data_IF_136731878449
#
_entry.id   IF_136731878449
#
_cell.length_a   1.000
_cell.length_b   1.000
_cell.length_c   1.000
_cell.angle_alpha   90.00
_cell.angle_beta   90.00
_cell.angle_gamma   90.00
#
_symmetry.space_group_name_H-M   'P 1'
#
loop_
_entity.id
_entity.type
_entity.pdbx_description
1 polymer ?
#
# COMPACT_ATOMS: atom_id res chain seq x y z
N UNK A 1 -6.90 -32.22 -11.52
CA UNK A 1 -6.74 -31.36 -9.96
C UNK A 1 -6.06 -30.08 -9.89
N UNK A 2 -4.77 -29.78 -10.17
CA UNK A 2 -4.08 -28.42 -10.34
C UNK A 2 -4.50 -27.69 -11.45
N UNK A 3 -4.51 -28.38 -12.80
CA UNK A 3 -5.29 -27.25 -14.03
C UNK A 3 -6.29 -26.49 -13.72
N UNK A 4 -7.57 -27.37 -13.15
CA UNK A 4 -8.75 -26.58 -13.11
C UNK A 4 -8.40 -25.92 -11.71
N UNK A 5 -7.95 -26.10 -10.65
CA UNK A 5 -7.76 -24.88 -10.18
C UNK A 5 -6.90 -23.42 -9.96
N UNK A 6 -5.95 -23.96 -10.94
CA UNK A 6 -5.27 -22.94 -11.87
C UNK A 6 -6.30 -21.83 -12.90
N UNK A 7 -7.14 -22.84 -13.62
CA UNK A 7 -7.84 -21.99 -14.69
C UNK A 7 -9.05 -21.02 -13.83
N UNK A 8 -9.82 -21.73 -12.36
CA UNK A 8 -10.40 -20.67 -11.42
C UNK A 8 -9.81 -19.45 -11.03
N UNK A 9 -8.38 -19.67 -10.57
CA UNK A 9 -7.92 -18.61 -9.67
C UNK A 9 -7.38 -17.34 -10.85
N UNK A 10 -7.33 -17.78 -11.87
CA UNK A 10 -7.61 -16.74 -13.61
C UNK A 10 -8.80 -16.37 -13.77
N UNK A 11 -9.37 -17.01 -13.64
CA UNK A 11 -11.15 -16.78 -13.84
C UNK A 11 -11.89 -15.74 -12.93
N UNK A 12 -11.45 -15.99 -11.52
CA UNK A 12 -12.86 -15.80 -10.77
C UNK A 12 -11.76 -14.69 -9.92
N UNK A 13 -10.33 -15.07 -9.50
CA UNK A 13 -9.43 -14.16 -8.61
C UNK A 13 -8.99 -14.77 -7.64
N UNK A 14 -9.23 -15.96 -7.20
CA UNK A 14 -9.38 -16.64 -5.89
C UNK A 14 -8.08 -16.75 -5.30
N UNK A 15 -7.58 -16.63 -4.34
CA UNK A 15 -6.92 -16.55 -3.86
C UNK A 15 -7.71 -16.84 -1.90
N UNK A 16 -7.07 -18.11 -1.53
CA UNK A 16 -7.78 -18.58 -0.30
C UNK A 16 -7.27 -17.43 1.09
N UNK A 17 -7.39 -17.20 1.79
CA UNK A 17 -7.27 -16.77 3.19
C UNK A 17 -6.74 -17.36 3.80
N UNK A 18 -5.18 -17.85 4.61
CA UNK A 18 -5.03 -18.13 5.69
C UNK A 18 -5.80 -18.03 7.28
N UNK A 19 -6.24 -18.82 7.97
CA UNK A 19 -6.58 -18.97 9.21
C UNK A 19 -6.48 -17.77 9.91
N UNK A 20 -5.05 -17.51 10.41
CA UNK A 20 -4.60 -16.76 10.92
C UNK A 20 -4.96 -15.23 10.75
N UNK A 21 -4.81 -15.31 8.88
CA UNK A 21 -4.92 -13.67 9.11
C UNK A 21 -6.42 -13.43 9.12
N UNK A 22 -7.35 -14.56 9.03
CA UNK A 22 -8.94 -14.11 9.37
C UNK A 22 -8.65 -13.81 10.53
N UNK A 23 -8.28 -14.79 11.55
CA UNK A 23 -8.41 -14.74 12.73
C UNK A 23 -7.56 -12.55 13.01
N UNK A 24 -6.66 -12.36 13.05
CA UNK A 24 -6.18 -11.01 13.12
C UNK A 24 -6.95 -10.04 12.95
N UNK A 25 -7.81 -10.38 11.67
CA UNK A 25 -9.06 -9.44 11.43
C UNK A 25 -10.01 -9.12 11.76
N UNK A 26 -10.52 -10.66 12.39
CA UNK A 26 -11.65 -10.88 13.15
C UNK A 26 -11.13 -10.07 14.63
N UNK A 27 -10.08 -10.15 15.38
CA UNK A 27 -9.88 -9.57 16.53
C UNK A 27 -9.84 -7.53 16.51
N UNK A 28 -9.87 -7.66 14.91
CA UNK A 28 -9.90 -5.98 14.66
C UNK A 28 -11.82 -5.44 15.02
N UNK A 29 -12.77 -6.06 14.83
CA UNK A 29 -14.16 -6.37 15.06
C UNK A 29 -14.61 -5.78 16.61
N UNK A 30 -15.07 -5.01 16.81
CA UNK A 30 -15.72 -4.68 18.52
C UNK A 30 -16.65 -6.13 19.14
N UNK A 31 -16.20 -6.55 20.08
CA UNK A 31 -16.88 -7.70 20.85
C UNK A 31 -18.33 -7.76 20.79
N UNK A 32 -19.04 -6.43 21.13
CA UNK A 32 -20.37 -6.41 21.17
C UNK A 32 -21.20 -6.78 19.91
N UNK A 33 -20.20 -6.34 18.94
CA UNK A 33 -21.10 -7.17 17.45
C UNK A 33 -21.10 -8.45 17.10
N UNK A 34 -20.20 -9.03 18.18
CA UNK A 34 -20.42 -10.95 17.99
C UNK A 34 -21.25 -10.81 19.37
N UNK A 35 -21.40 -10.42 19.94
CA UNK A 35 -22.67 -10.49 21.28
C UNK A 35 -24.16 -10.71 20.75
N UNK A 36 -24.16 -9.59 19.74
CA UNK A 36 -25.59 -9.09 19.31
C UNK A 36 -25.83 -10.13 18.48
N UNK A 37 -27.24 -11.23 18.72
CA UNK A 37 -27.75 -11.84 17.83
C UNK A 37 -28.72 -11.72 16.93
N UNK A 38 -28.86 -10.26 16.87
CA UNK A 38 -29.54 -10.05 15.36
C UNK A 38 -28.97 -9.38 14.61
N UNK A 39 -27.54 -9.23 14.92
CA UNK A 39 -26.43 -8.20 13.72
C UNK A 39 -26.14 -9.40 13.13
N UNK A 40 -26.74 -9.21 11.34
CA UNK A 40 -26.36 -9.51 9.99
C UNK A 40 -24.89 -9.35 9.30
N UNK A 41 -24.39 -10.66 9.08
CA UNK A 41 -22.62 -10.53 8.82
C UNK A 41 -23.00 -10.85 7.27
N UNK A 42 -21.88 -10.32 6.52
CA UNK A 42 -22.03 -10.80 5.11
C UNK A 42 -20.58 -11.26 4.34
N UNK A 43 -19.96 -12.36 3.92
CA UNK A 43 -18.83 -12.02 3.58
C UNK A 43 -19.19 -12.50 2.00
N UNK A 44 -19.14 -11.06 1.21
CA UNK A 44 -19.63 -11.43 -0.69
C UNK A 44 -18.74 -11.98 -1.49
N UNK A 45 -17.85 -12.75 -1.05
CA UNK A 45 -17.24 -13.49 -1.89
C UNK A 45 -16.10 -14.59 -1.28
N UNK A 46 -17.10 -15.59 -0.79
CA UNK A 46 -16.57 -16.17 0.44
C UNK A 46 -15.56 -17.34 0.06
N UNK A 47 -15.35 -17.78 -1.24
CA UNK A 47 -14.94 -18.68 -1.56
C UNK A 47 -15.39 -20.32 -1.32
N UNK A 48 -14.54 -21.11 -0.16
CA UNK A 48 -14.76 -22.47 0.50
C UNK A 48 -15.59 -21.89 1.68
N UNK A 49 -15.94 -20.59 2.07
CA UNK A 49 -16.55 -20.35 3.16
C UNK A 49 -15.40 -20.25 4.35
N UNK A 50 -14.31 -20.02 4.18
CA UNK A 50 -12.77 -19.84 5.74
C UNK A 50 -13.45 -18.73 6.28
N UNK A 51 -14.05 -17.14 6.08
CA UNK A 51 -14.27 -16.29 6.68
C UNK A 51 -15.56 -16.59 7.13
N UNK A 52 -16.88 -17.38 6.74
CA UNK A 52 -18.15 -17.55 7.05
C UNK A 52 -17.75 -18.93 8.69
N UNK A 53 -16.85 -19.66 8.28
CA UNK A 53 -16.47 -20.58 9.47
C UNK A 53 -16.29 -19.63 10.56
N UNK A 54 -15.11 -18.98 10.08
CA UNK A 54 -14.57 -18.26 11.60
C UNK A 54 -15.77 -17.25 12.13
N UNK A 55 -16.33 -16.48 11.75
CA UNK A 55 -17.44 -15.72 12.09
C UNK A 55 -18.15 -16.48 13.00
N UNK A 56 -18.53 -17.63 12.58
CA UNK A 56 -19.45 -18.43 12.84
C UNK A 56 -19.02 -19.15 14.36
N UNK A 57 -17.89 -19.53 14.48
CA UNK A 57 -17.04 -19.68 15.28
C UNK A 57 -17.38 -18.76 16.78
N UNK A 58 -16.73 -17.74 16.41
CA UNK A 58 -16.63 -16.24 17.35
C UNK A 58 -17.91 -16.23 17.59
N UNK A 59 -19.64 -15.96 16.53
CA UNK A 59 -20.72 -15.99 17.22
C UNK A 59 -21.02 -17.05 18.08
N UNK A 60 -20.89 -18.14 17.93
CA UNK A 60 -20.96 -19.48 18.87
C UNK A 60 -20.22 -19.37 20.23
N UNK A 61 -19.38 -18.85 19.94
CA UNK A 61 -18.53 -18.27 21.56
C UNK A 61 -18.99 -17.04 22.02
N UNK A 62 -19.16 -16.09 21.41
CA UNK A 62 -19.59 -15.06 22.36
C UNK A 62 -21.11 -14.61 22.57
N UNK A 63 -21.91 -15.47 21.55
CA UNK A 63 -23.52 -15.48 21.89
C UNK A 63 -23.94 -16.96 23.11
N UNK A 64 -23.59 -16.28 24.50
CA UNK A 64 -23.85 -17.87 25.58
C UNK A 64 -25.42 -17.35 25.98
N UNK A 65 -25.30 -16.01 25.83
CA UNK A 65 -26.75 -15.80 26.51
C UNK A 65 -28.01 -16.51 25.50
N UNK A 66 -27.61 -17.01 24.71
CA UNK A 66 -29.28 -18.23 23.97
C UNK A 66 -28.29 -19.42 24.82
N UNK A 67 -28.78 -20.12 25.47
CA UNK A 67 -28.72 -21.24 26.42
C UNK A 67 -28.22 -22.45 25.67
N UNK A 68 -29.93 -22.84 24.74
CA UNK A 68 -30.04 -23.77 24.05
C UNK A 68 -28.64 -23.57 22.33
N UNK A 69 -27.80 -24.83 22.80
CA UNK A 69 -26.67 -24.70 21.14
C UNK A 69 -27.77 -24.61 20.20
N UNK A 70 -28.44 -25.44 19.62
CA UNK A 70 -29.67 -25.67 19.04
C UNK A 70 -30.13 -24.51 18.30
N UNK A 71 -30.65 -23.79 19.46
CA UNK A 71 -31.07 -22.78 19.15
C UNK A 71 -30.50 -21.16 18.76
N UNK A 72 -29.26 -21.70 19.26
CA UNK A 72 -27.98 -20.23 19.07
C UNK A 72 -27.53 -20.50 17.68
N UNK A 73 -26.94 -22.22 17.82
CA UNK A 73 -26.92 -22.51 15.65
C UNK A 73 -27.49 -21.69 15.21
N UNK A 74 -28.68 -22.10 15.06
CA UNK A 74 -30.00 -21.86 13.96
C UNK A 74 -30.00 -20.27 13.94
N UNK A 75 -29.81 -19.34 15.16
CA UNK A 75 -30.13 -17.99 15.03
C UNK A 75 -29.21 -17.81 14.18
N UNK A 76 -27.64 -17.80 14.11
CA UNK A 76 -26.29 -17.14 13.95
C UNK A 76 -26.54 -17.67 12.73
N UNK A 77 -26.76 -18.85 12.21
CA UNK A 77 -26.77 -19.21 10.84
C UNK A 77 -27.97 -18.34 9.66
N UNK A 78 -28.83 -18.11 10.42
CA UNK A 78 -30.22 -17.08 9.96
C UNK A 78 -29.54 -15.51 9.60
N UNK A 79 -28.41 -15.32 10.08
CA UNK A 79 -27.76 -14.09 10.21
C UNK A 79 -26.74 -13.81 9.56
N UNK A 80 -25.77 -15.15 8.86
CA UNK A 80 -24.75 -15.13 8.46
C UNK A 80 -24.79 -15.39 6.84
N UNK A 81 -24.87 -14.34 6.17
CA UNK A 81 -24.79 -14.70 4.74
C UNK A 81 -23.47 -15.01 3.56
N UNK A 82 -23.41 -15.82 3.03
CA UNK A 82 -21.92 -15.70 2.17
C UNK A 82 -22.89 -16.25 0.80
N UNK A 83 -22.01 -15.16 0.39
CA UNK A 83 -22.05 -15.24 -1.45
C UNK A 83 -20.87 -15.51 -2.30
N UNK A 84 -21.09 -16.01 -3.04
CA UNK A 84 -19.87 -16.94 -3.94
C UNK A 84 -20.54 -16.92 -5.48
N UNK A 85 -19.36 -16.37 -6.11
CA UNK A 85 -20.30 -16.33 -8.08
C UNK A 85 -19.75 -18.05 -8.36
N UNK A 86 -18.83 -18.71 -8.01
CA UNK A 86 -18.71 -20.00 -8.85
C UNK A 86 -19.47 -21.32 -8.07
N UNK A 87 -20.32 -21.98 -8.49
CA UNK A 87 -20.86 -22.93 -7.95
C UNK A 87 -20.19 -23.92 -7.69
N UNK A 88 -19.12 -24.51 -7.86
CA UNK A 88 -18.09 -25.22 -7.48
C UNK A 88 -17.91 -25.14 -5.65
N UNK A 89 -17.63 -24.08 -5.31
CA UNK A 89 -17.77 -23.83 -4.09
C UNK A 89 -19.17 -24.17 -3.03
N UNK A 90 -20.50 -24.58 -3.39
CA UNK A 90 -21.52 -24.44 -2.89
C UNK A 90 -21.16 -25.56 -2.04
N UNK A 91 -21.09 -26.83 -1.91
CA UNK A 91 -20.81 -27.92 -1.75
C UNK A 91 -19.75 -27.98 -0.54
N UNK A 92 -18.49 -27.16 -0.85
CA UNK A 92 -17.43 -26.50 0.18
C UNK A 92 -18.37 -25.48 1.30
N UNK A 93 -18.77 -24.82 1.25
CA UNK A 93 -19.13 -24.19 2.02
C UNK A 93 -20.19 -24.82 2.93
N UNK A 94 -21.15 -25.87 2.43
CA UNK A 94 -22.11 -26.87 3.22
C UNK A 94 -20.70 -27.82 4.14
N UNK A 95 -19.92 -28.28 3.76
CA UNK A 95 -18.79 -29.00 4.36
C UNK A 95 -18.24 -28.28 5.44
N UNK A 96 -17.76 -27.31 5.11
CA UNK A 96 -17.14 -26.39 5.70
C UNK A 96 -17.79 -25.67 6.98
N UNK A 97 -19.30 -25.83 7.27
CA UNK A 97 -19.81 -24.91 7.98
C UNK A 97 -20.75 -25.71 8.65
N UNK A 98 -21.28 -26.60 7.75
CA UNK A 98 -22.14 -27.67 8.30
C UNK A 98 -23.60 -27.83 7.51
N UNK A 99 -23.90 -29.01 6.95
CA UNK A 99 -25.12 -29.29 5.86
C UNK A 99 -26.14 -28.76 6.70
N UNK A 100 -26.60 -27.91 7.51
CA UNK A 100 -27.59 -27.26 8.68
C UNK A 100 -27.98 -25.65 8.16
N UNK A 101 -26.59 -25.54 7.55
CA UNK A 101 -26.83 -24.07 7.32
C UNK A 101 -28.25 -23.83 6.54
N UNK A 102 -28.86 -22.58 6.43
CA UNK A 102 -29.82 -22.39 5.43
C UNK A 102 -29.39 -21.91 3.98
N UNK A 103 -30.16 -22.96 3.13
CA UNK A 103 -29.83 -22.53 1.40
C UNK A 103 -29.75 -21.22 1.33
N UNK A 104 -31.21 -20.45 1.86
CA UNK A 104 -31.04 -19.08 1.44
C UNK A 104 -29.98 -18.19 2.33
N UNK A 105 -29.06 -18.72 2.88
CA UNK A 105 -28.26 -17.68 3.54
C UNK A 105 -26.71 -18.07 2.60
N UNK A 106 -26.60 -19.12 1.70
CA UNK A 106 -25.61 -19.56 1.05
C UNK A 106 -26.23 -18.87 -0.90
N UNK A 107 -25.72 -17.45 -1.35
CA UNK A 107 -26.22 -17.18 -2.33
C UNK A 107 -25.30 -17.20 -3.60
N UNK A 108 -25.44 -18.20 -4.44
CA UNK A 108 -24.59 -18.49 -5.66
C UNK A 108 -24.94 -17.50 -6.83
N UNK A 109 -24.41 -16.62 -6.89
CA UNK A 109 -23.94 -15.01 -7.43
C UNK A 109 -23.44 -14.25 -7.83
N UNK A 110 -23.20 -13.34 -8.31
CA UNK A 110 -22.30 -11.97 -8.60
C UNK A 110 -22.63 -11.20 -7.59
N UNK A 111 -21.90 -11.13 -6.87
CA UNK A 111 -21.87 -9.65 -5.85
C UNK A 111 -22.21 -8.49 -6.23
N UNK A 112 -21.66 -8.38 -7.12
CA UNK A 112 -21.57 -6.95 -8.18
C UNK A 112 -23.38 -6.57 -8.28
N UNK A 113 -23.97 -7.35 -8.82
CA UNK A 113 -25.22 -7.55 -9.56
C UNK A 113 -26.43 -7.89 -8.74
N UNK A 114 -26.00 -8.60 -7.82
CA UNK A 114 -27.06 -9.02 -6.58
C UNK A 114 -27.29 -7.65 -5.63
N UNK A 115 -28.91 -7.59 -4.97
CA UNK A 115 -29.98 -6.47 -4.79
C UNK A 115 -30.30 -7.01 -3.80
N UNK A 116 -29.64 -7.11 -2.48
CA UNK A 116 -30.42 -7.63 -1.23
C UNK A 116 -31.23 -6.45 -0.70
N UNK A 117 -32.64 -7.25 -0.19
CA UNK A 117 -33.69 -6.22 0.42
C UNK A 117 -33.22 -6.18 2.23
N UNK A 118 -31.79 -6.73 2.23
CA UNK A 118 -31.32 -6.33 3.64
C UNK A 118 -30.23 -4.98 3.68
N UNK A 119 -30.10 -5.38 4.61
CA UNK A 119 -28.39 -4.60 4.93
C UNK A 119 -27.71 -4.97 6.16
N UNK A 120 -26.27 -4.98 6.10
CA UNK A 120 -25.65 -6.27 6.90
C UNK A 120 -25.19 -4.76 7.72
N UNK A 121 -24.98 -5.50 9.10
CA UNK A 121 -23.75 -4.59 10.25
C UNK A 121 -22.71 -4.79 10.09
N UNK A 122 -22.73 -6.08 9.53
CA UNK A 122 -20.46 -6.41 9.69
C UNK A 122 -20.46 -6.70 7.51
N UNK A 123 -19.97 -6.47 6.99
CA UNK A 123 -19.16 -6.77 5.80
C UNK A 123 -17.84 -7.46 6.44
N UNK A 124 -17.53 -8.63 6.11
CA UNK A 124 -15.80 -8.59 6.06
C UNK A 124 -15.32 -9.53 5.02
N UNK A 125 -14.23 -9.88 4.68
CA UNK A 125 -14.17 -10.60 3.36
C UNK A 125 -12.65 -10.12 2.71
N UNK A 126 -12.22 -11.54 1.94
CA UNK A 126 -11.34 -10.86 0.99
C UNK A 126 -11.71 -10.70 -0.57
N UNK A 127 -11.90 -9.84 -1.09
CA UNK A 127 -12.73 -10.11 -2.17
C UNK A 127 -11.95 -9.83 -2.92
N UNK A 128 -12.11 -10.46 -5.17
CA UNK A 128 -11.45 -10.49 -5.78
C UNK A 128 -10.90 -9.23 -6.42
N UNK A 129 -8.96 -8.88 -6.28
CA UNK A 129 -8.75 -7.57 -6.74
C UNK A 129 -8.59 -7.65 -8.29
N UNK A 130 -8.76 -8.78 -9.06
CA UNK A 130 -8.77 -8.34 -10.64
C UNK A 130 -9.56 -9.70 -11.10
N UNK A 131 -10.24 -9.29 -12.15
CA UNK A 131 -11.13 -10.23 -13.40
C UNK A 131 -9.88 -10.10 -14.61
N UNK A 132 -10.41 -11.39 -15.30
CA UNK A 132 -9.87 -11.72 -16.36
C UNK A 132 -8.36 -11.77 -16.91
N UNK A 133 -7.68 -12.18 -15.90
CA UNK A 133 -6.53 -12.49 -15.63
C UNK A 133 -5.38 -11.63 -14.61
N UNK A 134 -4.36 -12.13 -14.29
CA UNK A 134 -3.51 -11.32 -13.08
C UNK A 134 -3.23 -10.01 -14.24
N UNK A 135 -3.22 -8.75 -13.69
CA UNK A 135 -2.20 -7.28 -14.26
C UNK A 135 -0.44 -7.98 -14.66
N UNK A 136 -0.40 -8.25 -15.63
CA UNK A 136 1.14 -8.20 -15.73
C UNK A 136 1.78 -7.52 -15.57
N UNK A 137 2.55 -7.90 -14.33
CA UNK A 137 3.43 -6.46 -14.47
C UNK A 137 4.64 -6.16 -15.31
N UNK A 138 4.57 -5.30 -16.32
CA UNK A 138 5.51 -5.31 -17.73
C UNK A 138 7.10 -5.53 -17.32
N UNK A 139 7.11 -6.94 -17.80
CA UNK A 139 8.89 -7.19 -17.76
C UNK A 139 9.26 -6.77 -19.22
N UNK A 140 10.43 -6.74 -18.98
CA UNK A 140 11.61 -6.32 -20.29
C UNK A 140 11.31 -7.39 -20.92
N UNK A 141 10.72 -8.30 -20.89
CA UNK A 141 10.67 -9.68 -21.83
C UNK A 141 9.74 -10.22 -22.66
N UNK A 142 8.57 -8.95 -22.83
CA UNK A 142 7.10 -9.45 -23.02
C UNK A 142 6.77 -8.30 -23.92
N UNK A 143 6.92 -8.85 -25.29
CA UNK A 143 6.66 -7.77 -26.52
C UNK A 143 5.29 -7.59 -26.59
N UNK A 144 4.40 -8.51 -26.37
CA UNK A 144 3.05 -8.26 -27.08
C UNK A 144 2.15 -7.93 -25.16
N UNK A 145 1.52 -6.68 -25.10
CA UNK A 145 0.56 -6.42 -23.98
C UNK A 145 -0.56 -7.11 -24.43
N UNK A 146 -0.75 -8.05 -23.00
CA UNK A 146 -2.03 -8.57 -23.22
C UNK A 146 -3.30 -8.15 -22.56
N UNK A 147 -3.93 -8.05 -22.76
CA UNK A 147 -5.23 -6.90 -22.11
C UNK A 147 -4.92 -7.12 -20.57
N UNK A 148 -4.82 -6.31 -19.84
CA UNK A 148 -4.96 -5.90 -18.34
C UNK A 148 -6.38 -6.44 -18.09
N UNK A 149 -5.90 -7.49 -16.69
CA UNK A 149 -7.68 -7.86 -16.27
C UNK A 149 -8.06 -6.57 -15.36
N UNK A 150 -9.50 -6.56 -15.32
CA UNK A 150 -10.30 -5.54 -14.84
C UNK A 150 -9.77 -5.61 -13.27
N UNK A 151 -10.03 -4.25 -12.82
CA UNK A 151 -9.89 -3.94 -11.12
C UNK A 151 -11.38 -4.45 -10.50
N UNK A 152 -11.37 -4.90 -9.80
CA UNK A 152 -12.66 -5.52 -9.32
C UNK A 152 -12.81 -5.31 -7.72
N UNK A 153 -11.58 -5.15 -6.40
CA UNK A 153 -11.77 -4.59 -5.65
C UNK A 153 -12.46 -3.41 -4.91
N UNK A 154 -12.52 -2.43 -6.51
CA UNK A 154 -12.37 -0.65 -5.75
C UNK A 154 -14.36 -0.99 -5.87
N UNK A 155 -15.12 -2.18 -7.04
CA UNK A 155 -16.16 -1.93 -6.88
C UNK A 155 -17.35 -2.91 -6.18
N UNK A 156 -16.31 -3.96 -5.48
CA UNK A 156 -16.66 -4.72 -4.02
C UNK A 156 -16.91 -3.87 -2.97
N UNK A 157 -15.75 -2.37 -2.61
CA UNK A 157 -15.73 -2.14 -1.88
C UNK A 157 -16.97 -0.94 -1.87
N UNK A 158 -17.38 -0.10 -2.62
CA UNK A 158 -18.60 0.49 -2.83
C UNK A 158 -19.59 0.13 -2.66
N UNK A 159 -19.82 -1.25 -3.93
CA UNK A 159 -21.39 -1.96 -3.24
C UNK A 159 -21.46 -2.78 -1.34
N UNK A 160 -20.07 -2.91 -0.94
CA UNK A 160 -20.54 -2.92 0.40
C UNK A 160 -20.52 -1.91 1.12
N UNK A 161 -20.08 -1.15 0.99
CA UNK A 161 -20.20 0.42 1.65
C UNK A 161 -22.11 0.78 1.81
N UNK A 162 -22.78 0.30 0.17
CA UNK A 162 -23.91 0.76 -0.06
C UNK A 162 -24.80 -0.22 0.73
N UNK A 163 -24.42 -1.35 0.64
CA UNK A 163 -25.20 -2.88 1.45
C UNK A 163 -24.82 -2.49 3.06
N UNK A 164 -24.07 -1.77 3.64
CA UNK A 164 -23.91 -1.76 5.01
C UNK A 164 -25.13 -1.03 5.82
N UNK A 165 -25.37 -0.53 6.64
CA UNK A 165 -26.08 0.37 7.48
C UNK A 165 -25.02 1.12 7.87
N UNK A 166 -26.09 2.18 8.16
CA UNK A 166 -24.96 3.79 9.30
C UNK A 166 -24.55 2.68 10.06
N UNK A 167 -23.76 3.00 10.41
CA UNK A 167 -22.67 2.89 11.86
C UNK A 167 -22.70 1.13 11.47
N UNK A 168 -22.31 0.62 10.27
CA UNK A 168 -22.19 -0.78 10.25
C UNK A 168 -20.50 -1.40 9.61
N UNK A 169 -20.37 -2.00 9.72
CA UNK A 169 -18.33 -2.08 9.52
C UNK A 169 -18.03 -2.73 8.44
N UNK A 170 -17.05 -2.27 8.00
CA UNK A 170 -16.65 -3.08 6.69
C UNK A 170 -14.78 -3.38 7.33
N UNK A 171 -14.83 -4.97 7.06
CA UNK A 171 -13.46 -5.42 7.20
C UNK A 171 -12.85 -6.29 5.94
N UNK A 172 -12.04 -5.67 5.01
CA UNK A 172 -11.85 -6.16 4.03
C UNK A 172 -9.78 -6.24 4.19
N UNK A 173 -9.77 -7.14 3.33
CA UNK A 173 -8.33 -7.32 3.08
C UNK A 173 -8.20 -6.94 1.36
N UNK A 174 -7.55 -5.61 1.21
CA UNK A 174 -7.27 -5.26 -0.25
C UNK A 174 -5.92 -4.83 -0.83
N UNK A 175 -5.52 -4.99 -2.07
CA UNK A 175 -4.32 -3.58 -2.10
C UNK A 175 -3.99 -2.30 -1.49
N UNK A 176 -3.19 -1.90 -0.82
CA UNK A 176 -2.60 -1.02 -0.39
C UNK A 176 -2.46 0.26 -0.96
N UNK A 177 -2.60 0.53 -2.57
CA UNK A 177 -2.45 1.46 -3.32
C UNK A 177 -3.45 2.67 -2.81
N UNK A 178 -4.57 2.46 -2.18
CA UNK A 178 -5.52 3.67 -2.30
C UNK A 178 -4.96 4.11 -0.81
N UNK A 179 -4.01 3.85 -0.41
CA UNK A 179 -3.63 4.46 1.13
C UNK A 179 -2.61 5.99 1.00
N UNK A 180 -3.14 6.43 0.05
CA UNK A 180 -2.60 7.62 -1.10
C UNK A 180 -3.53 8.33 -1.35
N UNK A 181 -3.89 9.67 -2.20
CA UNK A 181 -4.46 10.17 -3.09
C UNK A 181 -4.13 9.58 -4.76
N UNK A 182 -5.12 9.25 -5.36
CA UNK A 182 -4.80 8.59 -6.80
C UNK A 182 -6.22 9.04 -7.29
N UNK A 183 -5.95 8.60 -8.82
CA UNK A 183 -6.52 8.82 -9.90
C UNK A 183 -7.54 8.31 -9.53
N UNK A 184 -8.28 7.09 -8.54
CA UNK A 184 -9.38 6.73 -8.37
C UNK A 184 -10.08 7.00 -7.56
N UNK A 185 -9.69 7.86 -6.70
CA UNK A 185 -10.28 8.73 -5.50
C UNK A 185 -10.59 7.75 -4.32
N UNK A 186 -9.97 6.60 -4.68
CA UNK A 186 -10.44 5.82 -2.83
C UNK A 186 -10.06 6.22 -1.90
N UNK A 187 -8.56 7.11 -1.72
CA UNK A 187 -8.12 7.62 -0.70
C UNK A 187 -9.24 8.60 0.03
N UNK A 188 -9.64 9.31 -0.99
CA UNK A 188 -10.78 10.31 -0.57
C UNK A 188 -12.22 9.50 -0.09
N UNK A 189 -12.39 8.52 -1.02
CA UNK A 189 -13.80 7.38 -0.95
C UNK A 189 -13.45 6.95 0.37
N UNK A 190 -12.50 6.58 1.34
CA UNK A 190 -12.51 5.65 2.55
C UNK A 190 -12.37 6.75 3.95
N UNK A 191 -11.23 8.09 3.40
CA UNK A 191 -10.92 8.56 4.59
C UNK A 191 -12.44 9.64 4.51
N UNK A 192 -13.10 9.93 4.27
CA UNK A 192 -14.64 10.38 4.44
C UNK A 192 -15.33 9.68 5.75
N UNK A 193 -15.01 8.10 5.69
CA UNK A 193 -15.40 7.33 6.78
C UNK A 193 -14.82 7.17 8.09
N UNK A 194 -14.96 6.59 8.71
CA UNK A 194 -14.21 6.51 10.27
C UNK A 194 -13.25 5.30 9.64
N UNK A 195 -12.06 5.55 9.83
CA UNK A 195 -11.00 4.53 9.81
C UNK A 195 -10.33 3.67 11.22
N UNK A 196 -11.14 3.05 11.92
CA UNK A 196 -10.56 2.42 13.12
C UNK A 196 -9.01 2.24 13.39
N UNK A 197 -8.71 0.66 12.16
CA UNK A 197 -7.60 0.16 12.24
C UNK A 197 -7.10 -0.22 11.22
N UNK A 198 -5.57 -0.28 10.76
CA UNK A 198 -5.51 -0.75 9.27
C UNK A 198 -3.60 -1.36 9.80
N UNK A 199 -3.61 -2.40 9.04
CA UNK A 199 -2.36 -3.66 9.17
C UNK A 199 -1.64 -3.43 7.45
N UNK A 200 -0.78 -3.45 7.47
CA UNK A 200 -0.34 -3.22 5.93
C UNK A 200 0.63 -4.62 5.59
N UNK A 201 0.75 -4.72 4.99
CA UNK A 201 1.63 -5.79 3.91
C UNK A 201 2.74 -5.51 2.99
N UNK A 202 4.08 -5.71 2.92
CA UNK A 202 4.70 -5.83 1.76
C UNK A 202 4.36 -6.37 0.85
N UNK A 203 4.80 -5.79 -0.66
CA UNK A 203 4.79 -7.25 -1.66
C UNK A 203 5.35 -8.95 -1.21
N UNK A 204 6.28 -8.56 -0.09
CA UNK A 204 7.33 -10.20 -0.15
C UNK A 204 6.54 -10.80 1.50
N UNK A 205 5.93 -9.81 1.77
CA UNK A 205 4.85 -10.26 3.24
C UNK A 205 3.54 -10.96 2.94
N UNK A 206 3.24 -10.21 1.44
CA UNK A 206 2.10 -10.56 1.04
C UNK A 206 1.65 -11.98 -0.03
N UNK A 207 3.02 -11.64 -0.76
CA UNK A 207 3.67 -13.05 -1.39
C UNK A 207 3.75 -14.35 -0.30
N UNK A 208 4.05 -13.87 0.44
CA UNK A 208 4.60 -15.17 1.64
C UNK A 208 2.85 -15.42 2.83
N UNK A 209 2.35 -14.50 2.68
CA UNK A 209 1.15 -14.84 3.49
C UNK A 209 0.04 -15.71 2.56
N UNK A 210 0.34 -15.20 1.50
CA UNK A 210 -0.96 -15.98 0.38
C UNK A 210 -0.10 -17.91 -0.52
N UNK A 211 1.05 -17.48 0.18
CA UNK A 211 1.67 -19.05 -0.61
C UNK A 211 1.97 -18.53 -2.05
N UNK A 212 2.65 -17.12 -2.88
CA UNK A 212 2.79 -17.03 -3.97
C UNK A 212 1.51 -17.14 -4.67
N UNK A 213 0.55 -16.62 -4.19
CA UNK A 213 -0.70 -16.84 -4.76
C UNK A 213 -1.17 -14.79 -5.01
N UNK A 214 -0.33 -14.25 -4.24
CA UNK A 214 -0.50 -12.67 -4.37
C UNK A 214 0.50 -11.83 -4.43
N UNK A 215 1.07 -11.00 -5.04
CA UNK A 215 2.43 -10.23 -5.41
C UNK A 215 2.27 -8.68 -5.13
N UNK A 216 1.45 -7.94 -4.88
CA UNK A 216 0.80 -6.78 -4.80
C UNK A 216 1.07 -6.60 -3.21
N UNK A 217 1.20 -5.13 -2.34
CA UNK A 217 1.23 -5.29 -1.52
C UNK A 217 -0.27 -4.35 -0.91
N UNK A 218 -0.44 -5.47 0.45
CA UNK A 218 -2.23 -5.41 0.46
C UNK A 218 -1.80 -4.59 2.00
N UNK A 219 -3.17 -4.52 2.12
CA UNK A 219 -3.51 -4.16 3.79
C UNK A 219 -4.96 -4.65 4.11
N UNK A 220 -5.36 -4.74 5.26
CA UNK A 220 -6.56 -5.36 5.70
C UNK A 220 -7.24 -3.62 7.05
N UNK A 221 -7.91 -3.69 6.88
CA UNK A 221 -8.49 -2.58 7.60
C UNK A 221 -10.06 -2.91 8.60
N UNK A 222 -10.37 -2.27 9.27
CA UNK A 222 -11.81 -1.70 10.19
C UNK A 222 -11.99 -0.34 9.67
N UNK A 223 -12.68 -0.34 9.06
CA UNK A 223 -14.20 1.28 8.65
C UNK A 223 -15.47 0.96 9.34
N UNK A 224 -15.79 1.98 9.77
CA UNK A 224 -17.28 2.19 10.13
C UNK A 224 -17.86 2.90 9.01
N UNK A 225 -19.03 2.70 8.73
CA UNK A 225 -20.03 3.72 8.09
C UNK A 225 -20.65 4.86 8.64
N UNK A 226 -19.75 5.75 8.94
CA UNK A 226 -19.57 6.87 10.07
C UNK A 226 -18.86 7.79 9.47
N UNK A 227 -19.28 9.28 9.69
CA UNK A 227 -17.89 10.80 9.25
C UNK A 227 -16.89 10.57 10.20
N UNK A 228 -15.84 10.53 9.16
CA UNK A 228 -14.81 10.02 9.32
C UNK A 228 -13.63 11.14 10.33
N UNK A 229 -12.76 11.23 11.19
CA UNK A 229 -12.23 12.33 12.20
C UNK A 229 -10.59 12.81 11.42
N UNK A 230 -10.24 11.86 10.61
CA UNK A 230 -9.06 11.75 10.16
C UNK A 230 -7.75 11.13 10.52
N UNK A 231 -8.47 10.37 11.59
CA UNK A 231 -7.20 9.43 12.82
C UNK A 231 -8.02 7.96 12.54
N UNK A 232 -6.66 7.68 12.84
CA UNK A 232 -6.48 5.91 12.72
C UNK A 232 -5.35 5.02 13.71
N UNK A 233 -5.54 4.13 13.95
CA UNK A 233 -4.99 3.17 14.66
C UNK A 233 -3.84 2.51 13.52
N UNK A 234 -2.75 2.91 12.92
CA UNK A 234 -1.82 1.71 12.32
C UNK A 234 -0.77 1.07 13.01
N UNK A 235 -0.60 -0.34 12.76
CA UNK A 235 0.13 -1.34 12.85
C UNK A 235 1.55 -1.12 12.70
N UNK A 236 2.31 -1.02 13.50
CA UNK A 236 3.52 -0.55 13.25
C UNK A 236 4.68 -1.86 13.88
N UNK A 237 5.22 -2.34 12.85
CA UNK A 237 6.17 -3.20 12.88
C UNK A 237 7.14 -3.36 13.76
N UNK A 238 7.94 -1.90 14.36
CA UNK A 238 8.71 -1.85 15.02
C UNK A 238 8.05 -2.21 16.70
N UNK A 239 7.58 -1.71 17.06
CA UNK A 239 6.48 -2.19 18.16
C UNK A 239 5.86 -3.39 18.50
N UNK A 240 5.45 -3.52 17.53
CA UNK A 240 4.17 -4.65 17.10
C UNK A 240 3.13 -4.33 17.71
N UNK A 241 2.72 -3.28 17.79
CA UNK A 241 1.45 -2.11 18.39
C UNK A 241 0.87 -1.65 17.08
N UNK A 242 -1.08 -1.36 17.48
CA UNK A 242 -1.25 0.02 17.05
C UNK A 242 -1.11 0.87 17.49
N UNK A 243 -0.79 2.51 16.63
CA UNK A 243 -0.43 3.50 16.83
C UNK A 243 -1.28 4.62 16.54
N UNK A 244 -1.24 5.62 16.82
CA UNK A 244 -1.94 6.76 16.68
C UNK A 244 -1.42 7.43 15.09
N UNK A 245 -2.14 6.94 13.74
CA UNK A 245 -1.86 8.10 12.99
C UNK A 245 -3.21 9.72 12.81
N UNK A 246 -2.57 10.37 12.29
CA UNK A 246 -3.51 11.71 11.59
C UNK A 246 -3.01 11.58 10.21
N UNK A 247 -4.34 11.83 9.38
CA UNK A 247 -4.00 12.01 7.86
C UNK A 247 -4.58 13.28 7.62
N UNK A 248 -4.78 14.58 8.65
CA UNK A 248 -5.25 15.46 7.85
C UNK A 248 -3.94 16.18 6.73
N UNK A 249 -5.01 16.91 5.97
CA UNK A 249 -4.22 17.47 4.72
C UNK A 249 -4.03 16.22 3.70
N UNK A 250 -4.89 15.46 3.66
CA UNK A 250 -4.56 14.30 2.64
C UNK A 250 -3.18 13.82 2.71
N UNK A 251 -2.74 13.60 3.57
CA UNK A 251 -0.97 13.00 4.16
C UNK A 251 -1.48 11.52 4.12
N UNK A 252 -0.45 11.30 2.98
CA UNK A 252 -0.44 9.50 2.53
C UNK A 252 -0.74 9.00 4.02
N UNK A 253 -1.09 7.67 4.08
CA UNK A 253 -1.41 6.37 5.25
C UNK A 253 0.09 5.97 5.12
N UNK A 254 1.05 5.78 5.40
CA UNK A 254 2.02 5.02 5.72
C UNK A 254 2.06 3.77 5.92
N UNK A 255 2.87 2.73 5.25
CA UNK A 255 2.67 1.30 5.15
C UNK A 255 3.54 0.44 6.10
N UNK A 256 4.28 1.16 6.85
CA UNK A 256 5.03 0.90 8.05
C UNK A 256 5.48 2.29 8.64
N UNK A 257 6.23 2.33 9.90
CA UNK A 257 7.37 3.52 10.34
C UNK A 257 6.42 4.22 11.23
N UNK A 258 5.61 3.99 11.79
CA UNK A 258 4.76 5.15 12.24
C UNK A 258 5.19 5.96 12.85
N UNK A 259 6.08 5.22 14.19
CA UNK A 259 6.86 5.91 15.48
C UNK A 259 7.78 6.72 14.86
N UNK A 260 8.40 6.81 13.73
CA UNK A 260 9.59 7.33 13.12
C UNK A 260 8.80 8.25 12.04
N UNK A 261 7.80 8.77 11.66
CA UNK A 261 7.15 8.96 11.06
C UNK A 261 6.15 10.35 12.01
N UNK A 262 6.02 9.88 13.35
CA UNK A 262 6.00 10.46 14.24
C UNK A 262 6.57 11.52 15.00
N UNK A 263 7.68 11.45 15.09
CA UNK A 263 9.06 12.27 15.67
C UNK A 263 9.24 12.62 14.85
N UNK A 264 9.24 12.78 13.27
CA UNK A 264 9.36 13.31 11.92
C UNK A 264 8.22 15.03 12.21
N UNK A 265 7.41 14.45 12.89
CA UNK A 265 6.04 15.22 12.58
C UNK A 265 6.38 16.82 12.96
N UNK A 266 6.99 17.41 14.07
CA UNK A 266 7.01 18.45 14.90
C UNK A 266 8.23 19.26 13.83
N UNK A 267 8.98 18.74 13.37
CA UNK A 267 9.95 19.04 12.49
C UNK A 267 8.88 19.93 11.47
N UNK A 268 8.48 18.69 10.59
CA UNK A 268 7.87 19.41 9.36
C UNK A 268 6.63 20.08 9.48
N UNK A 269 6.27 20.16 10.38
CA UNK A 269 5.14 21.44 10.71
C UNK A 269 6.24 22.70 11.00
N UNK A 270 7.42 22.74 12.27
CA UNK A 270 8.39 23.50 12.34
C UNK A 270 9.15 24.43 11.08
N UNK A 271 9.21 23.65 9.74
CA UNK A 271 10.26 23.68 8.70
C UNK A 271 9.58 23.60 7.40
N UNK A 272 8.88 22.90 7.39
CA UNK A 272 7.99 22.38 6.52
C UNK A 272 8.41 21.08 5.51
N UNK A 273 7.44 20.87 4.89
CA UNK A 273 8.41 19.47 4.32
C UNK A 273 9.26 19.53 3.18
N UNK A 274 9.73 18.38 3.36
CA UNK A 274 10.93 18.64 1.75
C UNK A 274 10.28 18.14 0.18
N UNK A 275 8.97 17.80 0.57
CA UNK A 275 7.95 17.69 -1.15
C UNK A 275 8.06 19.00 -1.91
N UNK A 276 8.27 20.40 -1.30
CA UNK A 276 8.24 21.53 -1.87
C UNK A 276 9.03 22.17 -2.79
N UNK A 277 10.48 20.83 -2.50
CA UNK A 277 12.11 21.07 -3.12
C UNK A 277 11.75 20.32 -4.19
N UNK A 278 11.04 19.40 -4.13
CA UNK A 278 11.20 17.88 -4.69
C UNK A 278 9.95 17.96 -6.16
N UNK A 279 11.19 17.80 -7.24
CA UNK A 279 10.42 18.01 -8.73
C UNK A 279 10.03 16.91 -9.40
N UNK A 280 8.62 16.33 -9.68
CA UNK A 280 8.93 15.42 -10.61
C UNK A 280 9.12 15.65 -11.81
N UNK A 281 9.99 14.97 -12.68
CA UNK A 281 10.57 15.24 -14.26
C UNK A 281 9.42 15.36 -15.04
N UNK A 282 9.27 15.41 -16.23
CA UNK A 282 8.01 15.53 -16.95
C UNK A 282 9.01 14.86 -18.49
N UNK A 283 7.81 14.36 -19.24
CA UNK A 283 8.67 13.92 -20.57
C UNK A 283 9.46 14.95 -21.55
N UNK A 284 10.36 15.51 -22.17
CA UNK A 284 10.46 15.64 -23.30
C UNK A 284 9.44 16.18 -24.14
N UNK A 285 9.86 17.50 -24.46
CA UNK A 285 8.78 17.60 -25.81
C UNK A 285 8.96 17.17 -26.99
N UNK A 286 8.19 17.04 -28.02
CA UNK A 286 8.58 16.68 -29.34
C UNK A 286 9.20 17.04 -30.05
N UNK A 287 9.83 18.33 -29.59
CA UNK A 287 11.17 19.27 -30.93
C UNK A 287 12.13 19.00 -30.09
N UNK A 288 12.25 18.21 -29.26
CA UNK A 288 13.60 17.57 -28.85
C UNK A 288 14.09 16.37 -29.50
N UNK A 289 14.58 16.41 -29.90
CA UNK A 289 15.32 14.75 -30.44
C UNK A 289 16.24 14.15 -29.52
N UNK A 290 16.25 13.12 -29.53
CA UNK A 290 17.60 12.02 -28.51
C UNK A 290 17.44 11.34 -29.20
N UNK A 291 19.30 10.79 -29.07
CA UNK A 291 20.07 9.43 -29.44
C UNK A 291 20.47 8.69 -28.40
N UNK A 292 20.65 7.64 -28.37
CA UNK A 292 21.40 6.91 -27.24
C UNK A 292 23.12 7.26 -27.54
N UNK A 293 23.44 7.10 -28.52
CA UNK A 293 24.87 7.56 -28.61
C UNK A 293 25.07 8.96 -28.80
N UNK A 294 26.79 9.64 -28.38
CA UNK A 294 26.73 11.08 -28.53
C UNK A 294 27.28 11.41 -30.12
N UNK A 295 26.88 12.29 -31.25
CA UNK A 295 26.70 12.47 -32.10
C UNK A 295 27.63 14.24 -32.89
N UNK A 296 27.58 14.58 -33.78
CA UNK A 296 27.99 16.31 -34.13
C UNK A 296 26.45 16.81 -33.64
N UNK A 297 25.24 16.04 -33.90
CA UNK A 297 24.51 16.37 -33.80
C UNK A 297 23.65 16.63 -31.97
N UNK A 298 23.37 15.73 -31.13
CA UNK A 298 22.97 15.39 -30.46
C UNK A 298 24.50 14.97 -29.01
N UNK A 299 24.35 16.72 -28.71
CA UNK A 299 25.75 16.72 -27.92
C UNK A 299 25.50 16.76 -26.31
N UNK A 300 24.62 17.25 -26.41
CA UNK A 300 23.67 17.62 -24.57
C UNK A 300 23.27 16.03 -24.00
N UNK A 301 24.19 16.28 -22.74
CA UNK A 301 24.12 14.86 -22.10
C UNK A 301 22.70 14.85 -21.29
N UNK A 302 21.57 14.04 -21.09
CA UNK A 302 20.76 13.94 -20.18
C UNK A 302 20.52 12.66 -19.56
N UNK A 303 20.19 12.58 -18.53
CA UNK A 303 19.73 11.51 -17.72
C UNK A 303 18.26 11.23 -18.43
N UNK A 304 18.05 9.79 -18.19
CA UNK A 304 16.86 8.99 -18.70
C UNK A 304 16.28 8.57 -17.18
N UNK A 305 16.98 7.77 -16.28
CA UNK A 305 16.82 7.00 -15.06
C UNK A 305 18.45 6.63 -14.71
N UNK A 306 18.34 6.49 -13.58
CA UNK A 306 19.58 5.58 -12.55
C UNK A 306 19.28 4.50 -12.33
N UNK A 307 20.26 3.60 -12.27
CA UNK A 307 20.16 1.84 -12.19
C UNK A 307 21.30 1.55 -10.81
N UNK A 308 21.00 0.33 -10.33
CA UNK A 308 21.78 -0.08 -10.05
C UNK A 308 23.11 -1.05 -10.70
N UNK A 309 24.23 -0.63 -10.52
CA UNK A 309 25.22 -2.31 -10.98
C UNK A 309 26.13 -2.08 -10.14
N UNK A 310 26.24 -3.49 -9.81
CA UNK A 310 27.66 -3.87 -9.08
C UNK A 310 27.14 -2.87 -7.31
N UNK A 311 25.79 -2.95 -6.91
CA UNK A 311 25.64 -1.95 -5.93
C UNK A 311 26.33 -0.49 -5.65
N UNK A 312 26.17 0.41 -6.86
CA UNK A 312 27.07 1.48 -7.11
C UNK A 312 25.36 2.04 -7.92
N UNK A 313 25.02 3.48 -7.44
CA UNK A 313 24.37 4.27 -8.77
C UNK A 313 25.11 4.64 -9.96
N UNK A 314 24.16 3.92 -11.19
CA UNK A 314 24.64 5.01 -12.24
C UNK A 314 23.50 5.23 -13.08
N UNK A 315 24.24 6.24 -13.46
CA UNK A 315 23.16 7.39 -14.84
C UNK A 315 22.88 6.50 -15.98
N UNK A 316 21.89 6.31 -16.26
CA UNK A 316 21.43 5.87 -17.89
C UNK A 316 21.43 6.95 -18.43
N UNK A 317 22.01 7.38 -19.49
CA UNK A 317 22.55 8.46 -20.40
C UNK A 317 21.90 8.29 -21.85
N UNK A 318 21.33 9.72 -22.34
CA UNK A 318 21.19 9.80 -23.42
C UNK A 318 21.81 11.31 -23.89
N UNK A 319 22.13 11.55 -25.40
CA UNK A 319 22.26 12.86 -25.95
C UNK A 319 21.06 13.38 -26.42
N UNK A 320 21.06 14.95 -26.65
CA UNK A 320 19.86 15.42 -27.64
C UNK A 320 20.71 16.69 -28.27
N UNK A 321 19.73 17.11 -29.53
CA UNK A 321 20.16 18.03 -30.53
C UNK A 321 19.86 19.59 -29.58
N UNK A 322 19.04 19.35 -28.49
CA UNK A 322 19.10 20.71 -27.37
C UNK A 322 18.88 20.42 -26.50
N UNK A 323 19.32 21.75 -25.78
CA UNK A 323 19.35 21.11 -23.62
C UNK A 323 18.23 20.86 -23.65
N UNK A 324 18.36 19.66 -22.66
CA UNK A 324 16.75 18.95 -22.15
C UNK A 324 17.18 20.20 -20.61
N UNK A 325 15.38 20.00 -19.97
CA UNK A 325 15.36 20.49 -18.67
C UNK A 325 16.22 20.35 -17.71
N UNK A 326 16.43 21.33 -16.51
CA UNK A 326 17.88 21.44 -15.84
C UNK A 326 19.33 21.45 -15.99
N UNK A 327 19.27 21.24 -17.20
CA UNK A 327 20.74 21.79 -18.00
C UNK A 327 21.28 22.55 -17.66
N UNK A 328 22.93 22.84 -17.28
CA UNK A 328 23.48 23.73 -16.96
C UNK A 328 23.12 24.12 -15.20
N UNK A 329 22.30 23.55 -14.17
CA UNK A 329 21.76 23.36 -13.44
C UNK A 329 22.35 22.31 -12.12
N UNK A 330 22.90 23.40 -11.44
CA UNK A 330 23.53 22.15 -10.21
C UNK A 330 21.75 21.77 -9.26
N UNK A 331 22.32 20.34 -8.96
CA UNK A 331 21.00 19.28 -8.51
C UNK A 331 21.41 17.95 -8.04
N UNK A 332 20.19 17.58 -7.20
CA UNK A 332 20.18 16.03 -7.23
C UNK A 332 19.00 15.46 -8.33
N UNK A 333 19.98 14.60 -8.53
CA UNK A 333 18.93 13.22 -9.52
C UNK A 333 18.25 12.22 -8.46
N UNK A 334 17.30 11.93 -8.58
CA UNK A 334 16.59 10.36 -8.75
C UNK A 334 15.84 9.75 -9.29
N UNK A 335 15.91 8.05 -8.93
CA UNK A 335 15.09 7.74 -9.67
C UNK A 335 13.85 7.54 -9.08
N UNK A 336 12.83 7.44 -10.26
CA UNK A 336 11.34 7.41 -9.82
C UNK A 336 10.97 5.61 -9.37
N UNK A 337 11.58 4.78 -10.39
CA UNK A 337 11.35 3.49 -10.45
C UNK A 337 12.77 2.49 -9.23
N UNK A 338 13.27 3.21 -9.07
CA UNK A 338 14.10 2.68 -8.11
C UNK A 338 14.19 3.41 -7.05
N UNK A 339 14.74 3.10 -5.80
CA UNK A 339 14.96 3.78 -4.62
C UNK A 339 17.23 3.81 -4.82
N UNK A 340 17.25 4.60 -5.81
CA UNK A 340 18.21 5.80 -6.30
C UNK A 340 18.38 6.75 -5.39
N UNK A 341 20.19 6.55 -5.00
CA UNK A 341 20.80 7.31 -4.15
C UNK A 341 20.59 8.46 -4.67
N UNK A 342 20.31 10.08 -4.02
CA UNK A 342 20.77 11.02 -5.40
C UNK A 342 21.62 11.06 -5.87
N UNK A 343 22.48 11.39 -6.94
CA UNK A 343 23.42 11.72 -8.20
C UNK A 343 23.31 12.96 -7.42
N UNK A 344 24.81 13.28 -7.49
CA UNK A 344 25.00 15.16 -7.35
C UNK A 344 25.43 15.57 -8.70
N UNK A 345 24.50 16.28 -9.19
CA UNK A 345 24.78 16.90 -10.60
C UNK A 345 25.50 18.52 -10.00
N UNK A 346 26.97 18.50 -9.62
CA UNK A 346 27.58 19.64 -9.34
C UNK A 346 27.39 20.36 -9.86
N UNK A 347 27.95 20.31 -11.72
CA UNK A 347 28.64 21.13 -12.60
C UNK A 347 26.78 21.51 -13.31
N UNK A 348 25.94 20.95 -13.46
CA UNK A 348 24.87 21.14 -14.41
C UNK A 348 25.18 20.09 -15.77
N UNK A 349 25.91 19.15 -15.63
CA UNK A 349 26.43 18.87 -16.76
C UNK A 349 25.05 18.03 -17.42
N UNK A 350 23.94 17.65 -17.07
CA UNK A 350 23.14 16.84 -17.23
C UNK A 350 21.58 17.44 -17.30
N UNK A 351 20.83 17.19 -18.88
CA UNK A 351 19.65 17.45 -18.50
C UNK A 351 19.21 16.25 -18.30
N UNK A 352 17.34 16.34 -18.49
CA UNK A 352 16.96 15.52 -17.99
C UNK A 352 15.42 14.94 -19.26
N UNK A 353 15.71 14.11 -19.71
CA UNK A 353 14.99 13.65 -20.85
C UNK A 353 13.74 12.79 -20.91
N UNK A 354 13.78 12.76 -19.29
CA UNK A 354 12.51 11.35 -18.65
C UNK A 354 12.19 11.88 -17.85
N UNK A 355 10.47 11.14 -17.56
CA UNK A 355 9.80 11.71 -16.35
C UNK A 355 9.90 10.45 -15.32
N UNK A 356 10.57 9.70 -15.83
CA UNK A 356 11.18 8.65 -14.12
C UNK A 356 12.13 9.17 -13.56
N UNK A 357 12.22 10.66 -12.98
CA UNK A 357 12.90 10.90 -12.01
C UNK A 357 12.35 11.87 -11.05
N UNK A 358 12.90 12.49 -10.09
CA UNK A 358 12.81 13.73 -9.58
C UNK A 358 14.45 14.57 -9.16
N UNK A 359 13.93 16.14 -9.23
CA UNK A 359 14.92 16.73 -9.25
C UNK A 359 15.20 17.49 -8.30
N UNK A 360 15.95 17.79 -7.37
CA UNK A 360 16.00 18.73 -6.38
C UNK A 360 16.73 20.02 -7.12
N UNK A 361 16.56 20.97 -6.93
CA UNK A 361 17.53 22.24 -7.13
C UNK A 361 17.83 23.28 -6.15
N UNK A 362 19.00 23.79 -5.81
CA UNK A 362 19.61 24.55 -5.40
C UNK A 362 21.05 25.21 -6.03
N UNK A 363 21.20 26.55 -5.49
CA UNK A 363 22.11 27.36 -5.71
C UNK A 363 23.49 27.04 -4.93
N UNK A 364 22.92 26.63 -3.97
CA UNK A 364 23.95 26.42 -2.74
C UNK A 364 24.33 25.16 -2.59
N UNK A 365 25.61 25.13 -2.67
CA UNK A 365 26.57 23.81 -3.03
C UNK A 365 25.84 22.90 -1.62
N UNK A 366 26.48 23.60 -0.73
CA UNK A 366 26.56 23.00 1.21
C UNK A 366 25.10 22.21 1.26
N UNK A 367 24.06 22.69 0.52
CA UNK A 367 22.76 22.86 1.38
C UNK A 367 22.09 21.47 0.26
N UNK A 368 23.13 21.04 -1.07
CA UNK A 368 22.68 19.92 -1.51
C UNK A 368 23.59 19.10 -1.02
N UNK A 369 24.43 19.10 -0.68
CA UNK A 369 25.11 18.17 -0.92
C UNK A 369 24.64 17.32 1.06
N UNK A 370 24.56 18.37 1.86
CA UNK A 370 23.70 17.76 3.25
C UNK A 370 22.35 17.13 2.55
N UNK A 371 21.42 17.50 1.63
CA UNK A 371 20.54 17.37 1.25
C UNK A 371 20.59 15.52 1.00
N UNK A 372 22.01 15.94 -0.06
CA UNK A 372 21.82 14.56 -0.83
C UNK A 372 22.85 13.36 0.75
N UNK A 373 23.39 13.57 1.36
CA UNK A 373 23.62 12.63 2.62
C UNK A 373 22.29 12.91 3.12
N UNK A 374 21.46 13.14 3.85
CA UNK A 374 20.63 13.21 4.53
C UNK A 374 19.72 11.63 3.87
N UNK A 375 19.26 11.82 2.22
CA UNK A 375 18.34 11.00 1.31
C UNK A 375 19.44 9.76 1.01
N UNK A 376 20.62 9.84 1.25
CA UNK A 376 21.69 8.30 0.87
C UNK A 376 21.75 7.69 2.18
N UNK A 377 20.87 8.12 3.26
CA UNK A 377 21.03 7.26 4.92
C UNK A 377 19.95 5.85 4.93
N UNK A 378 20.54 4.70 5.66
CA UNK A 378 19.08 3.66 5.92
C UNK A 378 17.85 5.12 6.74
N UNK A 379 18.28 5.72 7.26
CA UNK A 379 16.73 6.32 7.54
C UNK A 379 15.89 6.57 7.13
N UNK A 380 16.65 7.16 5.57
CA UNK A 380 16.11 8.05 4.81
C UNK A 380 15.33 6.38 3.86
N UNK A 381 15.58 5.75 3.11
CA UNK A 381 15.71 4.59 2.94
C UNK A 381 14.60 3.90 4.18
N UNK A 382 14.57 3.88 4.77
CA UNK A 382 13.51 3.07 5.80
C UNK A 382 12.56 4.18 5.74
N UNK A 383 12.00 5.61 5.43
CA UNK A 383 11.40 6.14 5.47
C UNK A 383 10.84 6.11 3.96
N UNK A 384 11.64 5.61 2.63
CA UNK A 384 10.97 6.16 1.18
C UNK A 384 9.91 4.71 1.69
N UNK A 385 10.61 3.59 1.89
CA UNK A 385 9.54 2.13 2.49
C UNK A 385 8.27 2.78 2.99
N UNK A 386 8.58 3.04 3.33
CA UNK A 386 6.79 3.95 4.37
C UNK A 386 5.43 4.23 3.26
N UNK A 387 6.04 4.21 2.02
CA UNK A 387 5.16 4.98 1.07
C UNK A 387 4.92 3.93 0.22
N UNK A 388 5.40 2.91 0.25
CA UNK A 388 5.86 1.39 -1.00
C UNK A 388 4.46 1.18 -1.59
N UNK A 389 3.96 1.69 -1.78
CA UNK A 389 2.05 1.02 -1.95
C UNK A 389 2.18 0.43 -3.72
N UNK A 390 3.45 0.22 -3.97
CA UNK A 390 3.65 -0.67 -5.45
C UNK A 390 5.27 -1.23 -5.29
N UNK A 391 5.34 -1.83 -6.18
CA UNK A 391 6.53 -2.84 -6.25
C UNK A 391 7.67 -2.33 -6.51
N UNK A 392 8.03 -0.78 -7.02
CA UNK A 392 9.30 -0.65 -7.40
C UNK A 392 9.91 0.74 -7.63
N UNK A 393 8.24 1.67 -6.99
CA UNK A 393 8.41 2.93 -7.11
C UNK A 393 9.06 4.09 -5.97
N UNK A 394 9.55 4.67 -5.76
CA UNK A 394 9.61 5.86 -4.96
C UNK A 394 8.13 7.06 -5.15
N UNK A 395 7.46 6.77 -4.25
CA UNK A 395 6.43 7.89 -4.37
C UNK A 395 6.90 9.01 -3.88
N UNK A 396 6.55 10.38 -4.47
CA UNK A 396 6.69 11.70 -4.46
C UNK A 396 6.48 11.99 -3.05
N UNK A 397 5.01 11.41 -2.69
CA UNK A 397 3.85 11.43 -1.44
C UNK A 397 4.99 11.21 0.56
N UNK A 398 6.48 10.64 0.08
CA UNK A 398 7.13 10.23 1.10
C UNK A 398 7.98 11.83 1.71
N UNK A 399 8.48 12.64 0.94
CA UNK A 399 8.56 13.73 1.26
C UNK A 399 7.67 14.70 1.83
N UNK A 400 6.58 14.92 2.01
CA UNK A 400 5.99 15.40 3.19
C UNK A 400 5.99 14.57 4.66
N UNK A 401 6.96 13.39 4.19
CA UNK A 401 7.12 13.00 6.14
C UNK A 401 8.33 13.46 6.22
N UNK A 402 9.25 14.40 5.13
CA UNK A 402 10.74 14.71 5.78
C UNK A 402 11.09 16.06 5.97
N UNK A 403 11.06 16.52 7.03
CA UNK A 403 11.00 17.96 6.83
C UNK A 403 12.39 18.84 6.25
N UNK A 404 12.07 20.01 5.98
CA UNK A 404 12.49 20.89 5.36
C UNK A 404 14.31 21.22 5.58
N UNK A 405 15.17 19.90 4.92
CA UNK A 405 16.72 20.07 5.70
C UNK A 405 17.22 21.62 5.10
N UNK A 406 16.55 21.96 4.26
CA UNK A 406 17.29 22.85 3.76
C UNK A 406 17.28 24.36 5.20
N UNK A 407 16.22 24.63 6.20
CA UNK A 407 15.71 25.48 6.77
C UNK A 407 16.18 25.14 8.63
N UNK A 408 17.02 23.81 8.60
CA UNK A 408 17.71 23.00 9.29
C UNK A 408 19.05 23.11 9.98
N UNK A 409 18.98 24.77 10.45
CA UNK A 409 20.32 24.75 10.46
C UNK A 409 21.61 24.75 11.54
N UNK A 410 20.48 23.99 12.99
CA UNK A 410 21.03 23.34 13.80
C UNK A 410 21.61 21.58 13.56
N UNK A 411 21.16 21.01 12.08
CA UNK A 411 21.67 19.56 11.79
C UNK A 411 22.88 19.86 11.31
N UNK A 412 23.72 18.64 11.55
CA UNK A 412 25.22 18.44 11.51
C UNK A 412 25.68 18.66 9.92
N UNK A 413 26.60 19.37 9.45
CA UNK A 413 26.95 19.25 7.97
C UNK A 413 27.55 18.37 7.22
N UNK A 414 27.81 17.29 8.44
CA UNK A 414 28.23 15.94 8.32
C UNK A 414 26.87 14.95 8.75
N UNK A 415 26.57 14.51 7.86
CA UNK A 415 25.33 13.66 7.90
C UNK A 415 25.65 11.99 7.75
N UNK A 416 25.14 11.36 8.44
CA UNK A 416 25.41 9.86 8.66
C UNK A 416 23.90 9.18 9.43
N UNK A 417 23.53 8.34 9.40
CA UNK A 417 22.23 7.57 10.67
C UNK A 417 22.43 7.40 11.67
N UNK A 418 23.92 7.67 12.18
CA UNK A 418 23.68 7.70 14.03
C UNK A 418 23.35 9.41 13.90
N UNK A 419 23.89 10.33 13.30
CA UNK A 419 23.33 11.75 13.37
C UNK A 419 22.11 11.96 13.65
N UNK A 420 21.37 11.14 12.31
CA UNK A 420 20.01 11.64 11.99
C UNK A 420 19.47 10.87 13.41
N UNK A 421 19.77 9.75 13.80
CA UNK A 421 18.93 8.90 14.74
C UNK A 421 18.89 9.74 16.30
N UNK A 422 20.28 10.22 16.48
CA UNK A 422 20.13 10.84 17.36
C UNK A 422 19.73 12.40 17.83
N UNK A 423 19.69 13.52 16.58
CA UNK A 423 19.10 14.41 16.40
C UNK A 423 17.64 14.64 16.53
N UNK A 424 17.01 13.55 15.67
CA UNK A 424 15.02 12.98 16.06
C UNK A 424 15.30 12.17 17.28
N UNK A 425 15.69 11.96 18.18
CA UNK A 425 15.48 11.53 19.62
C UNK A 425 14.93 10.05 19.22
N UNK A 426 15.78 9.17 18.51
CA UNK A 426 15.33 7.82 18.84
C UNK A 426 16.00 7.14 19.58
N UNK A 427 15.47 6.04 20.16
CA UNK A 427 16.26 4.97 20.97
C UNK A 427 16.85 3.87 20.59
N UNK A 428 17.76 3.32 20.91
CA UNK A 428 18.12 2.03 20.66
C UNK A 428 17.67 1.19 19.58
N UNK A 429 16.91 0.73 20.42
CA UNK A 429 15.84 -0.29 19.89
C UNK A 429 14.96 0.06 18.21
N UNK A 430 15.16 1.20 18.42
CA UNK A 430 14.37 2.00 17.05
C UNK A 430 15.50 2.29 16.26
N UNK A 431 16.83 2.92 16.88
CA UNK A 431 17.95 2.53 15.93
C UNK A 431 18.35 1.23 15.03
N UNK A 432 18.45 0.49 16.22
CA UNK A 432 18.40 -1.37 15.52
C UNK A 432 17.38 -1.04 14.47
N UNK A 433 16.37 -1.16 14.51
CA UNK A 433 14.96 -1.48 13.95
C UNK A 433 15.73 -1.05 12.33
N UNK A 434 15.77 0.37 12.20
CA UNK A 434 16.59 1.19 10.75
C UNK A 434 17.56 0.58 10.46
N UNK A 435 18.52 0.25 11.34
CA UNK A 435 20.05 0.06 10.69
C UNK A 435 19.87 -1.73 10.11
N UNK A 436 18.92 -2.54 11.19
CA UNK A 436 18.76 -3.62 10.08
C UNK A 436 17.98 -4.00 9.45
N UNK A 437 16.70 -2.89 9.22
CA UNK A 437 15.94 -2.78 7.51
C UNK A 437 16.68 -3.52 6.65
N UNK A 438 16.16 -4.73 6.16
CA UNK A 438 16.47 -5.64 4.77
C UNK A 438 15.76 -4.29 3.98
N UNK A 439 16.05 -4.01 3.34
CA UNK A 439 15.74 -3.22 1.66
C UNK A 439 16.34 -4.38 0.99
N UNK A 440 15.78 -4.81 -0.28
CA UNK A 440 16.22 -5.27 -1.84
C UNK A 440 16.90 -4.30 -2.26
N UNK A 441 17.61 -4.10 -2.94
CA UNK A 441 19.48 -4.26 -2.80
C UNK A 441 19.68 -3.09 -2.67
N UNK A 442 19.00 -2.24 -2.12
CA UNK A 442 19.70 -1.31 -1.77
C UNK A 442 20.96 -0.89 -0.71
N UNK A 443 22.20 -1.06 -1.30
CA UNK A 443 23.16 -0.81 -0.58
C UNK A 443 23.55 1.07 -0.16
N UNK A 444 23.27 1.24 1.36
CA UNK A 444 24.16 2.98 1.29
C UNK A 444 25.54 2.87 0.87
N UNK A 445 25.73 3.79 0.38
CA UNK A 445 27.33 4.16 0.09
C UNK A 445 27.62 5.05 1.69
N UNK A 446 28.09 4.04 2.19
CA UNK A 446 28.88 4.76 3.04
C UNK A 446 30.42 4.45 3.10
N UNK A 447 30.88 6.02 2.44
CA UNK A 447 32.18 6.11 2.32
C UNK A 447 33.44 5.52 3.03
#
# INVERSE_FOLDING_TARGET
MDVEKENYKEKYGDVPTPYFLIKEMLELIPNNLFENSHNKWLDPGCGEGSFGKQVYEQLMFNQIHIVDINERRKTILKNLFLLEKNEYYEEKIKENIGDDMFDSNIIITDYLTWEPNIKFDVIIGNPPYNSGGLKKTPTNKVLKKEKDGETLWIQFVKKSLENLKEGGYLCFIIPSIWLKPDRAKMYEYFTQYKLHKIKCFSNTETNKIFKNNAQTPSCFFLLQKVKGDNNTLLYDKCYKTYMNYNFKNSLPIPVHGVFLINKLKPYVEKYGSLEKMVIKTNSITIRIKVNKEKTDKYIHKNVTTCVLEDNKASLVINYSDNPCNYAGKMKLIMAHKMYGFPYFDEFGEYGISSRDNYVILNEDYKRLLRCQQFLSTKFAIYLFESTRYRMKYLEKYVFQFIPDIFKMEDLSLCIDDNVLCDYFGLNEFEKEEIMNFNTKPYKTFVK
#
